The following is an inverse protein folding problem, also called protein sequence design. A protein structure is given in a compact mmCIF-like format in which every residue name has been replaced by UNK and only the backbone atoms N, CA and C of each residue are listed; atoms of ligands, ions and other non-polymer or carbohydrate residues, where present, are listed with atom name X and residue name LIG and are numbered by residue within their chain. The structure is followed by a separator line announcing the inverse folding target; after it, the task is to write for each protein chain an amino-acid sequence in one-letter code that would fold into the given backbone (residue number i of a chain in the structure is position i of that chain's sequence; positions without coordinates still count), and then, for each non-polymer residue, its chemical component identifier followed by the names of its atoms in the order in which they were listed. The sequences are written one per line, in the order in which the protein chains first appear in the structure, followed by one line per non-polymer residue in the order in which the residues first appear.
data_IF_487159556869
#
_entry.id   IF_487159556869
#
_cell.length_a   1.000
_cell.length_b   1.000
_cell.length_c   1.000
_cell.angle_alpha   90.00
_cell.angle_beta   90.00
_cell.angle_gamma   90.00
#
_symmetry.space_group_name_H-M   'P 1'
#
loop_
_entity.id
_entity.type
_entity.pdbx_description
1 polymer ?
#
# COMPACT_ATOMS: atom_id res chain seq x y z
N UNK A 1 6.60 -13.41 -8.15
CA UNK A 1 6.04 -13.76 -7.29
C UNK A 1 5.02 -12.89 -6.38
N UNK A 2 3.44 -13.13 -6.20
CA UNK A 2 2.95 -12.16 -5.52
C UNK A 2 2.60 -12.69 -3.91
N UNK A 3 2.67 -11.82 -3.39
CA UNK A 3 2.36 -11.64 -2.02
C UNK A 3 1.22 -11.87 -1.63
N UNK A 4 0.91 -12.44 -0.49
CA UNK A 4 -0.89 -12.58 -0.14
C UNK A 4 -0.96 -11.29 0.86
N UNK A 5 -2.14 -10.35 0.31
CA UNK A 5 -3.17 -8.94 1.00
C UNK A 5 -2.90 -9.43 2.25
N UNK A 6 -3.11 -10.57 2.80
CA UNK A 6 -3.64 -10.91 4.06
C UNK A 6 -2.31 -11.74 5.08
N UNK A 7 -1.25 -11.63 4.62
CA UNK A 7 -0.38 -12.64 5.30
C UNK A 7 1.03 -12.31 4.81
N UNK A 8 2.10 -12.82 5.22
CA UNK A 8 3.58 -12.39 4.50
C UNK A 8 3.79 -13.94 3.72
N UNK A 9 2.64 -14.79 2.96
CA UNK A 9 3.10 -15.99 2.42
C UNK A 9 2.94 -15.53 1.08
N UNK A 10 3.47 -16.51 -0.62
CA UNK A 10 3.08 -16.24 -1.50
C UNK A 10 1.86 -16.94 -1.99
N UNK A 11 1.14 -16.08 -3.20
CA UNK A 11 0.38 -16.44 -3.79
C UNK A 11 0.65 -17.40 -5.42
N UNK A 12 0.36 -18.69 -5.28
CA UNK A 12 0.65 -19.11 -6.34
C UNK A 12 -1.20 -19.80 -7.09
N UNK A 13 -0.85 -19.93 -8.39
CA UNK A 13 -1.93 -20.29 -9.30
C UNK A 13 -2.97 -21.49 -9.25
N UNK A 14 -3.66 -21.95 -8.99
CA UNK A 14 -4.68 -23.44 -9.24
C UNK A 14 -5.56 -22.93 -10.23
N UNK A 15 -5.56 -23.90 -11.24
CA UNK A 15 -6.66 -24.41 -11.85
C UNK A 15 -7.83 -25.12 -11.21
N UNK A 16 -8.91 -24.82 -11.03
CA UNK A 16 -9.79 -25.81 -10.44
C UNK A 16 -10.68 -26.31 -11.33
N UNK A 17 -11.55 -27.51 -10.82
CA UNK A 17 -12.24 -28.16 -12.12
C UNK A 17 -13.40 -27.00 -12.81
N UNK A 18 -13.39 -27.30 -13.91
CA UNK A 18 -14.35 -26.16 -15.13
C UNK A 18 -13.57 -25.27 -15.58
N UNK A 19 -12.22 -24.98 -15.20
CA UNK A 19 -11.32 -23.80 -16.04
C UNK A 19 -11.39 -22.80 -15.09
N UNK A 20 -11.94 -22.42 -13.47
CA UNK A 20 -11.64 -21.16 -13.06
C UNK A 20 -10.11 -21.11 -12.48
N UNK A 21 -9.59 -20.17 -12.28
CA UNK A 21 -8.52 -19.86 -11.66
C UNK A 21 -8.45 -19.27 -10.33
N UNK A 22 -7.81 -19.69 -9.46
CA UNK A 22 -7.80 -19.20 -7.97
C UNK A 22 -6.32 -18.93 -7.83
N UNK A 23 -5.82 -18.06 -6.82
CA UNK A 23 -5.04 -18.12 -6.47
C UNK A 23 -4.75 -18.06 -4.89
N UNK A 24 -4.10 -18.77 -4.24
CA UNK A 24 -4.03 -20.07 -3.33
C UNK A 24 -2.60 -19.19 -2.41
N UNK A 25 -2.39 -18.79 -1.16
CA UNK A 25 -1.30 -18.75 -0.45
C UNK A 25 -1.29 -20.05 0.40
N UNK A 26 0.55 -19.89 0.77
CA UNK A 26 1.36 -21.14 0.91
C UNK A 26 0.12 -21.41 2.52
N UNK A 27 -0.56 -20.51 3.09
CA UNK A 27 -1.47 -20.72 4.07
C UNK A 27 -2.38 -20.71 4.19
N UNK A 28 -3.04 -21.18 3.14
CA UNK A 28 -4.27 -21.24 3.23
C UNK A 28 -5.47 -20.33 2.62
N UNK A 29 -5.35 -19.07 2.35
CA UNK A 29 -6.08 -17.94 1.87
C UNK A 29 -6.11 -18.25 0.29
N UNK A 30 -7.36 -17.99 -0.32
CA UNK A 30 -7.99 -18.02 -1.50
C UNK A 30 -8.58 -17.20 -2.14
N UNK A 31 -8.26 -16.76 -3.54
CA UNK A 31 -8.85 -15.51 -3.93
C UNK A 31 -9.07 -15.58 -6.04
N UNK A 32 -10.23 -14.97 -5.89
CA UNK A 32 -10.46 -15.13 -7.45
C UNK A 32 -9.20 -14.04 -8.40
N UNK A 33 -8.81 -14.04 -9.03
CA UNK A 33 -8.15 -13.09 -9.76
C UNK A 33 -8.48 -11.26 -9.73
N UNK A 34 -9.96 -10.95 -9.14
CA UNK A 34 -10.28 -9.56 -9.14
C UNK A 34 -10.55 -9.55 -8.07
N UNK A 35 -10.30 -10.29 -7.00
CA UNK A 35 -10.31 -10.13 -5.87
C UNK A 35 -8.83 -10.02 -5.33
N UNK A 36 -8.38 -10.91 -5.98
CA UNK A 36 -6.95 -10.31 -5.22
C UNK A 36 -6.16 -9.32 -5.90
N UNK A 37 -6.66 -8.88 -6.81
CA UNK A 37 -6.11 -7.44 -7.45
C UNK A 37 -6.82 -6.58 -6.74
N UNK A 38 -7.70 -6.60 -6.28
CA UNK A 38 -8.44 -5.15 -5.49
C UNK A 38 -8.55 -5.50 -4.29
N UNK A 39 -7.85 -6.53 -3.48
CA UNK A 39 -7.23 -6.83 -1.74
C UNK A 39 -5.69 -5.97 -2.09
N UNK A 40 -5.10 -6.31 -3.57
CA UNK A 40 -3.67 -5.05 -3.73
C UNK A 40 -3.75 -3.89 -3.68
N UNK A 41 -5.20 -3.82 -4.42
CA UNK A 41 -5.10 -2.24 -4.11
C UNK A 41 -5.41 -1.49 -3.08
N UNK A 42 -6.16 -2.10 -2.30
CA UNK A 42 -6.25 -1.87 -0.67
C UNK A 42 -5.10 -1.56 -0.31
N UNK A 43 -4.15 -2.73 0.10
CA UNK A 43 -3.14 -2.98 0.43
C UNK A 43 -1.74 -1.88 0.54
N UNK A 44 -1.97 -1.92 -0.95
CA UNK A 44 -0.78 -0.50 -1.49
C UNK A 44 -1.72 0.78 -0.47
N UNK A 45 -2.99 0.95 -0.73
CA UNK A 45 -3.53 2.33 -0.11
C UNK A 45 -3.04 2.27 1.31
N UNK A 46 -3.19 1.45 2.05
CA UNK A 46 -3.27 1.29 3.63
C UNK A 46 -1.44 1.51 3.76
N UNK A 47 -0.91 1.21 2.69
CA UNK A 47 0.65 1.09 3.15
C UNK A 47 1.29 2.57 3.12
N UNK A 48 0.91 3.31 1.74
CA UNK A 48 0.91 4.68 1.87
C UNK A 48 0.55 5.03 3.07
N UNK A 49 -0.76 5.38 3.50
CA UNK A 49 -1.11 5.90 4.44
C UNK A 49 0.29 5.70 5.70
N UNK A 50 0.99 4.51 5.82
CA UNK A 50 1.36 4.01 6.84
C UNK A 50 2.65 5.12 6.48
N UNK A 51 3.21 4.97 5.35
CA UNK A 51 4.55 5.30 4.92
C UNK A 51 4.01 7.28 5.37
N UNK A 52 3.83 7.89 5.31
CA UNK A 52 2.65 9.18 5.43
C UNK A 52 2.86 9.20 7.28
N UNK A 53 2.16 7.90 7.94
CA UNK A 53 2.73 8.08 9.29
C UNK A 53 3.70 8.21 10.41
N UNK A 54 4.60 7.46 9.35
CA UNK A 54 6.20 7.32 9.53
C UNK A 54 6.77 8.43 9.02
N UNK A 55 6.26 9.28 8.13
CA UNK A 55 7.38 10.46 8.03
C UNK A 55 6.95 11.17 8.74
N UNK A 56 5.13 11.37 9.21
CA UNK A 56 5.33 12.44 10.40
C UNK A 56 5.86 12.12 11.72
N UNK A 57 6.24 10.73 12.07
CA UNK A 57 6.83 10.44 13.25
C UNK A 57 8.92 10.97 13.03
N UNK A 58 9.33 11.07 12.06
CA UNK A 58 10.26 10.96 11.48
C UNK A 58 11.10 13.01 12.00
N UNK A 59 9.44 13.36 10.92
CA UNK A 59 9.45 14.84 11.56
C UNK A 59 9.20 15.36 12.67
N UNK A 60 8.76 14.72 13.81
CA UNK A 60 8.58 14.83 15.24
C UNK A 60 9.63 14.76 16.08
N UNK A 61 10.49 13.41 15.70
CA UNK A 61 11.95 12.69 16.21
C UNK A 61 12.92 14.11 15.99
N UNK A 62 12.82 14.81 14.29
CA UNK A 62 13.85 15.97 14.11
C UNK A 62 13.49 17.01 14.35
N UNK A 63 11.93 17.28 15.20
CA UNK A 63 11.77 18.83 15.75
C UNK A 63 12.75 18.03 17.36
N UNK A 64 12.32 17.47 18.04
CA UNK A 64 12.72 17.21 19.22
C UNK A 64 14.25 17.13 19.44
N UNK A 65 14.87 16.32 18.18
CA UNK A 65 16.46 16.45 18.11
C UNK A 65 17.01 17.87 18.09
N UNK A 66 16.36 18.95 17.44
CA UNK A 66 17.05 19.92 17.33
C UNK A 66 16.84 20.73 18.47
N UNK A 67 15.91 20.69 19.47
CA UNK A 67 15.41 21.47 20.56
C UNK A 67 16.46 21.11 21.58
N UNK A 68 16.90 19.97 21.79
CA UNK A 68 18.13 18.96 22.54
C UNK A 68 19.22 19.67 21.72
N UNK A 69 19.54 19.48 20.20
CA UNK A 69 21.06 20.20 19.94
C UNK A 69 21.64 20.99 20.04
N UNK A 70 20.47 22.51 20.40
CA UNK A 70 21.43 23.43 21.07
C UNK A 70 21.75 23.32 22.30
N UNK A 71 21.50 22.37 22.94
CA UNK A 71 22.76 21.80 24.10
C UNK A 71 24.17 21.38 23.84
N UNK A 72 24.22 20.76 23.08
CA UNK A 72 25.63 19.95 22.47
C UNK A 72 26.10 20.84 21.00
N UNK A 73 26.36 21.91 20.95
CA UNK A 73 27.50 22.01 19.41
C UNK A 73 28.40 21.58 19.09
N UNK A 74 28.04 20.61 17.99
CA UNK A 74 29.16 20.38 17.18
C UNK A 74 28.88 19.29 16.16
N UNK A 75 27.26 18.99 15.42
CA UNK A 75 26.68 18.29 14.46
C UNK A 75 25.77 19.00 14.41
N UNK A 76 24.13 19.14 13.31
CA UNK A 76 24.76 18.72 11.33
C UNK A 76 24.26 19.80 11.21
N UNK A 77 24.43 20.10 10.10
CA UNK A 77 23.85 21.14 9.07
C UNK A 77 22.63 20.09 8.33
N UNK A 78 22.32 19.07 8.66
CA UNK A 78 21.60 17.99 7.76
C UNK A 78 20.41 17.55 8.29
N UNK A 79 19.07 17.88 9.93
CA UNK A 79 18.35 18.18 9.98
C UNK A 79 17.17 18.75 9.35
N UNK A 80 17.43 20.11 9.63
CA UNK A 80 16.32 21.47 9.03
C UNK A 80 16.09 20.59 7.51
N UNK A 81 17.55 20.09 6.24
CA UNK A 81 17.03 19.71 5.36
C UNK A 81 16.64 18.67 4.92
N UNK A 82 16.67 17.56 6.22
CA UNK A 82 15.71 16.40 5.86
C UNK A 82 14.30 16.75 6.34
N UNK A 83 14.18 17.70 7.11
CA UNK A 83 12.45 18.36 7.83
C UNK A 83 12.00 18.87 6.34
N UNK A 84 12.59 19.37 5.54
CA UNK A 84 12.17 19.92 4.53
C UNK A 84 12.05 18.79 3.34
N UNK A 85 12.77 17.47 2.98
CA UNK A 85 12.46 16.52 2.23
C UNK A 85 11.41 15.83 3.07
N UNK A 86 11.23 15.68 4.05
CA UNK A 86 9.89 14.91 4.39
C UNK A 86 8.81 15.36 4.54
N UNK A 87 8.57 16.70 4.47
CA UNK A 87 7.47 17.84 3.99
C UNK A 87 6.82 17.63 2.55
N UNK A 88 7.92 17.52 1.50
CA UNK A 88 8.07 17.18 0.21
C UNK A 88 7.06 15.86 0.00
N UNK A 89 7.71 14.80 0.62
CA UNK A 89 7.14 13.46 0.58
C UNK A 89 6.23 13.39 1.21
N UNK A 90 5.91 14.28 1.89
CA UNK A 90 4.23 13.87 3.21
C UNK A 90 3.04 14.46 1.43
N UNK A 91 3.39 15.42 1.58
CA UNK A 91 2.60 15.77 -0.09
C UNK A 91 2.88 15.13 -1.10
N UNK A 92 3.73 14.97 -1.87
CA UNK A 92 3.51 14.26 -2.71
C UNK A 92 3.03 12.27 -2.30
N UNK A 93 2.98 11.80 -1.20
CA UNK A 93 2.09 10.82 -0.32
C UNK A 93 0.62 10.94 -0.60
N UNK A 94 0.01 12.30 -0.43
CA UNK A 94 -1.02 12.51 -0.12
C UNK A 94 -1.85 12.92 -1.41
N UNK A 95 -1.00 13.76 -2.21
CA UNK A 95 -1.38 13.80 -3.66
C UNK A 95 -1.31 12.72 -4.60
N UNK A 96 -0.37 11.31 -4.10
CA UNK A 96 -0.74 10.37 -4.90
C UNK A 96 -1.57 9.27 -4.35
N UNK A 97 -2.32 9.40 -3.07
CA UNK A 97 -3.77 8.67 -2.69
C UNK A 97 -4.88 9.31 -3.23
N UNK A 98 -4.53 10.93 -2.95
CA UNK A 98 -5.94 11.46 -3.66
C UNK A 98 -6.39 11.75 -4.98
N UNK A 99 -4.91 10.96 -6.15
CA UNK A 99 -5.49 10.99 -7.93
C UNK A 99 -5.60 9.76 -7.99
N UNK A 100 -4.91 8.57 -7.36
CA UNK A 100 -5.16 6.99 -7.34
C UNK A 100 -6.57 6.80 -7.43
N UNK A 101 -7.03 6.27 -8.88
CA UNK A 101 -8.31 5.56 -8.74
C UNK A 101 -7.90 4.08 -8.89
N UNK A 102 -8.67 2.73 -7.92
CA UNK A 102 -9.23 1.35 -8.63
C UNK A 102 -9.62 1.32 -9.49
N UNK A 103 -9.21 0.40 -10.33
CA UNK A 103 -9.28 -0.25 -11.17
C UNK A 103 -10.74 -0.95 -10.95
N UNK A 104 -11.57 -0.58 -11.83
CA UNK A 104 -13.26 -0.72 -11.54
C UNK A 104 -13.21 -2.54 -11.94
N UNK A 105 -13.01 -3.46 -11.51
CA UNK A 105 -13.96 -4.64 -12.25
C UNK A 105 -15.08 -4.84 -12.23
N UNK A 106 -15.55 -5.10 -13.97
CA UNK A 106 -16.29 -5.48 -14.79
C UNK A 106 -16.73 -6.70 -14.30
N UNK A 107 -18.13 -7.49 -13.74
CA UNK A 107 -18.50 -8.35 -13.00
C UNK A 107 -18.08 -9.58 -14.47
N UNK A 108 -18.14 -10.50 -14.21
CA UNK A 108 -18.10 -11.31 -15.06
C UNK A 108 -19.23 -11.86 -15.53
N UNK A 109 -19.83 -11.87 -16.95
CA UNK A 109 -21.33 -12.06 -17.15
C UNK A 109 -22.76 -12.14 -16.50
N UNK A 110 -23.14 -10.88 -17.15
CA UNK A 110 -24.84 -10.75 -16.71
C UNK A 110 -25.31 -12.30 -17.89
N UNK A 111 -26.01 -13.07 -17.34
CA UNK A 111 -26.66 -13.76 -18.30
C UNK A 111 -27.34 -13.44 -19.36
N UNK A 112 -27.27 -13.82 -20.76
CA UNK A 112 -28.16 -13.46 -21.59
C UNK A 112 -29.50 -13.64 -20.98
N UNK A 113 -30.56 -12.70 -21.45
CA UNK A 113 -31.82 -12.99 -21.52
C UNK A 113 -32.52 -13.99 -21.44
N UNK A 114 -33.55 -14.96 -20.96
CA UNK A 114 -34.52 -16.23 -21.17
C UNK A 114 -34.95 -15.46 -22.73
N UNK A 115 -34.74 -16.27 -23.70
CA UNK A 115 -35.61 -15.77 -24.95
C UNK A 115 -37.24 -16.52 -24.08
N UNK A 116 -37.84 -15.62 -24.71
CA UNK A 116 -39.02 -15.48 -24.76
C UNK A 116 -39.44 -15.94 -26.22
#
# INVERSE_FOLDING_TARGET
MIGCPLCAGALAFRLEGHGHVQLCCTVGHTFSPSDAYKAKEEELERTQWSVIVLLKHLQMLAAIMREHDDLERGMRPSLAEREIQIKQHIQSYERLIHDTKPAQSRPPHAEPPAGE
#
